data_IF_760683699971
#
_entry.id   IF_760683699971
#
_cell.length_a   1.000
_cell.length_b   1.000
_cell.length_c   1.000
_cell.angle_alpha   90.00
_cell.angle_beta   90.00
_cell.angle_gamma   90.00
#
_symmetry.space_group_name_H-M   'P 1'
#
loop_
_entity.id
_entity.type
_entity.pdbx_description
1 polymer ?
#
# COMPACT_ATOMS: atom_id res chain seq x y z
N UNK A 1 -7.76 -7.49 -12.73
CA UNK A 1 -7.09 -6.31 -13.76
C UNK A 1 -6.46 -4.67 -13.06
N UNK A 2 -5.75 -4.45 -12.54
CA UNK A 2 -5.27 -2.77 -11.98
C UNK A 2 -5.58 -1.89 -13.19
N UNK A 3 -6.19 -0.91 -12.60
CA UNK A 3 -6.97 -0.25 -13.10
C UNK A 3 -5.45 1.41 -13.17
N UNK A 4 -5.50 2.38 -13.88
CA UNK A 4 -4.46 2.79 -13.86
C UNK A 4 -5.14 4.37 -13.59
N UNK A 5 -6.55 4.51 -13.14
CA UNK A 5 -7.18 5.74 -12.69
C UNK A 5 -8.20 5.02 -11.84
N UNK A 6 -8.33 5.29 -10.59
CA UNK A 6 -9.80 5.05 -9.59
C UNK A 6 -10.66 6.17 -9.21
N UNK A 7 -11.95 6.22 -9.74
CA UNK A 7 -12.49 7.61 -8.97
C UNK A 7 -13.64 7.00 -8.52
N UNK A 8 -13.82 7.88 -7.15
CA UNK A 8 -14.11 7.51 -5.90
C UNK A 8 -15.24 8.26 -6.13
N UNK A 9 -16.65 8.03 -5.62
CA UNK A 9 -17.73 9.41 -5.96
C UNK A 9 -17.72 10.19 -4.33
N UNK A 10 -18.36 10.91 -4.54
CA UNK A 10 -18.62 12.21 -2.89
C UNK A 10 -18.17 12.89 -2.96
N UNK A 11 -17.55 13.47 -4.08
CA UNK A 11 -17.13 14.64 -4.48
C UNK A 11 -18.03 16.01 -4.62
N UNK A 12 -18.05 17.05 -3.37
CA UNK A 12 -19.01 17.98 -3.28
C UNK A 12 -18.80 19.17 -4.01
N UNK A 13 -17.78 19.51 -4.25
CA UNK A 13 -17.67 20.87 -5.14
C UNK A 13 -16.47 20.36 -6.44
N UNK A 14 -16.51 20.78 -7.89
CA UNK A 14 -16.11 20.86 -8.60
C UNK A 14 -14.90 21.91 -8.21
N UNK A 15 -13.37 21.44 -8.88
CA UNK A 15 -12.73 22.33 -8.83
C UNK A 15 -11.36 22.54 -7.76
N UNK A 16 -11.76 21.83 -6.74
CA UNK A 16 -10.82 21.96 -5.56
C UNK A 16 -9.84 20.81 -5.71
N UNK A 17 -8.68 21.65 -4.97
CA UNK A 17 -7.17 21.11 -5.23
C UNK A 17 -7.36 19.65 -4.66
N UNK A 18 -8.18 19.06 -3.68
CA UNK A 18 -8.37 18.00 -2.55
C UNK A 18 -9.03 17.03 -3.60
N UNK A 19 -9.62 17.18 -4.85
CA UNK A 19 -9.77 16.43 -5.40
C UNK A 19 -9.19 14.89 -5.50
N UNK A 20 -7.79 15.33 -5.90
CA UNK A 20 -6.52 14.19 -6.46
C UNK A 20 -6.37 13.48 -4.80
N UNK A 21 -7.00 12.38 -4.45
CA UNK A 21 -6.66 11.33 -3.11
C UNK A 21 -5.54 10.94 -3.22
N UNK A 22 -4.98 10.30 -4.07
CA UNK A 22 -3.31 10.10 -4.23
C UNK A 22 -2.95 9.71 -5.47
N UNK A 23 -1.62 9.40 -5.97
CA UNK A 23 -1.23 8.70 -6.69
C UNK A 23 0.06 7.88 -6.00
N UNK A 24 -0.14 6.66 -6.69
CA UNK A 24 0.34 5.05 -6.33
C UNK A 24 1.33 4.56 -7.46
N UNK A 25 2.38 4.10 -6.56
CA UNK A 25 3.62 3.74 -7.62
C UNK A 25 3.94 2.27 -6.80
N UNK A 26 3.42 0.99 -8.03
CA UNK A 26 3.77 0.08 -7.81
C UNK A 26 5.14 -0.57 -7.93
N UNK A 27 6.19 -1.30 -7.01
CA UNK A 27 7.33 -1.75 -7.16
C UNK A 27 7.27 -3.21 -7.39
N UNK A 28 8.14 -3.96 -6.89
CA UNK A 28 8.57 -4.99 -8.04
C UNK A 28 8.36 -6.62 -6.63
N UNK A 29 8.64 -5.86 -5.65
CA UNK A 29 9.40 -6.62 -4.35
C UNK A 29 9.16 -6.50 -3.46
N UNK A 30 8.43 -6.85 -2.37
CA UNK A 30 8.11 -6.16 -0.60
C UNK A 30 9.48 -5.52 -0.13
N UNK A 31 10.64 -6.24 -0.53
CA UNK A 31 11.68 -5.26 -0.02
C UNK A 31 11.53 -4.13 -0.06
N UNK A 32 11.41 -3.68 -1.74
CA UNK A 32 10.90 -2.33 -1.95
C UNK A 32 10.28 -1.68 -0.79
N UNK A 33 9.24 -2.17 -0.68
CA UNK A 33 8.48 -1.08 0.30
C UNK A 33 8.75 -0.75 1.27
N UNK A 34 9.28 -1.65 1.98
CA UNK A 34 10.72 -1.51 3.26
C UNK A 34 11.40 -0.52 3.32
N UNK A 35 12.23 -0.66 2.03
CA UNK A 35 13.19 0.12 2.04
C UNK A 35 12.86 1.54 1.33
N UNK A 36 11.29 1.55 0.80
CA UNK A 36 11.10 2.95 0.88
C UNK A 36 10.74 3.59 1.89
N UNK A 37 9.99 2.77 2.93
CA UNK A 37 9.83 3.29 4.12
C UNK A 37 11.19 4.08 5.19
N UNK A 38 12.37 3.36 5.09
CA UNK A 38 13.63 3.35 5.67
C UNK A 38 13.90 4.71 4.77
N UNK A 39 13.83 4.77 3.52
CA UNK A 39 14.11 6.21 2.81
C UNK A 39 14.39 7.35 3.07
N UNK A 40 12.77 7.05 3.40
CA UNK A 40 11.65 8.27 3.73
C UNK A 40 11.86 9.14 5.24
N UNK A 41 12.40 7.53 5.67
CA UNK A 41 12.49 7.96 7.54
C UNK A 41 13.79 9.21 7.45
N UNK A 42 14.96 8.21 6.77
CA UNK A 42 16.23 9.12 6.37
C UNK A 42 15.88 10.63 6.31
N UNK A 43 15.28 10.65 5.13
CA UNK A 43 15.08 12.08 4.48
C UNK A 43 13.99 13.06 5.37
N UNK A 44 13.04 12.70 6.00
CA UNK A 44 12.83 12.95 7.18
C UNK A 44 11.06 13.70 6.33
N UNK A 45 10.82 12.96 5.74
CA UNK A 45 9.55 12.52 5.05
C UNK A 45 8.25 12.51 5.25
N UNK A 46 7.23 13.22 5.76
CA UNK A 46 5.92 12.62 6.66
C UNK A 46 5.27 11.47 6.29
N UNK A 47 5.05 10.00 6.83
CA UNK A 47 4.92 9.33 6.28
C UNK A 47 3.24 9.32 6.86
N UNK A 48 2.59 9.09 6.44
CA UNK A 48 0.81 9.13 6.87
C UNK A 48 0.45 7.30 7.10
N UNK A 49 0.66 6.31 6.49
CA UNK A 49 0.68 4.99 6.64
C UNK A 49 1.78 4.69 6.03
N UNK A 50 1.85 3.07 6.82
CA UNK A 50 2.90 2.23 6.54
C UNK A 50 1.86 0.59 6.92
N UNK A 51 1.69 -0.12 5.96
CA UNK A 51 0.84 -1.51 6.64
C UNK A 51 0.45 -2.05 4.79
N UNK A 52 -0.60 -2.82 5.60
CA UNK A 52 -1.55 -3.21 4.17
C UNK A 52 -2.74 -2.48 4.60
N UNK A 53 -3.33 -2.03 3.50
CA UNK A 53 -4.42 -1.74 3.12
C UNK A 53 -5.88 -2.81 2.83
N UNK A 54 -6.96 -2.81 3.09
CA UNK A 54 -8.02 -3.56 3.60
C UNK A 54 -8.65 -3.63 2.16
N UNK A 55 -8.91 -2.96 1.16
CA UNK A 55 -9.53 -3.08 -0.03
C UNK A 55 -8.76 -3.62 -1.51
N UNK A 56 -7.59 -3.26 -1.46
CA UNK A 56 -6.70 -4.20 -2.20
C UNK A 56 -6.01 -5.03 -1.83
N UNK A 57 -5.72 -5.12 -0.49
CA UNK A 57 -4.64 -6.43 0.01
C UNK A 57 -3.06 -5.80 0.25
N UNK A 58 -3.18 -4.75 -1.11
CA UNK A 58 -1.58 -4.01 -1.11
C UNK A 58 -0.85 -3.32 0.04
N UNK A 59 0.28 -4.36 0.49
CA UNK A 59 0.92 -3.51 1.25
C UNK A 59 2.19 -2.02 0.71
N UNK A 60 1.43 -0.92 1.70
CA UNK A 60 2.04 0.10 1.37
C UNK A 60 2.59 0.89 2.03
N UNK A 61 3.31 2.14 1.32
CA UNK A 61 3.78 2.95 2.47
C UNK A 61 3.25 4.26 1.94
N UNK A 62 2.40 5.18 2.27
CA UNK A 62 1.92 6.26 2.02
C UNK A 62 2.61 7.80 2.52
N UNK A 63 2.80 9.02 2.13
CA UNK A 63 3.73 9.73 2.26
C UNK A 63 3.28 11.27 1.99
N UNK A 64 3.39 12.41 2.05
CA UNK A 64 3.12 13.68 1.59
C UNK A 64 4.49 14.00 0.77
N UNK A 65 4.30 15.04 -0.31
CA UNK A 65 5.28 15.39 -1.03
C UNK A 65 5.42 16.96 -0.35
N UNK A 66 5.69 17.63 -1.13
CA UNK A 66 6.43 18.56 -0.26
C UNK A 66 4.79 20.13 -0.54
N UNK A 67 3.74 19.40 -1.14
CA UNK A 67 2.57 20.43 -1.53
C UNK A 67 1.75 19.92 -0.29
N UNK A 68 1.72 18.93 0.03
CA UNK A 68 0.88 18.02 0.60
C UNK A 68 0.02 16.93 -0.13
N UNK A 69 0.33 16.73 -1.03
CA UNK A 69 -0.16 15.71 -1.87
C UNK A 69 0.21 14.38 -1.13
N UNK A 70 -0.79 13.82 -1.01
CA UNK A 70 -0.11 12.06 -0.76
C UNK A 70 -0.14 11.52 -1.79
N UNK A 71 1.61 10.70 -1.58
CA UNK A 71 2.30 9.51 -2.72
C UNK A 71 1.88 8.55 -2.18
N UNK A 72 1.47 7.32 -2.78
CA UNK A 72 1.72 5.57 -2.14
C UNK A 72 2.85 4.95 -3.24
N UNK A 73 3.27 4.33 -1.85
CA UNK A 73 4.55 3.42 -3.18
C UNK A 73 4.09 2.16 -2.46
N UNK A 74 3.51 0.82 -3.28
CA UNK A 74 2.74 -0.20 -2.72
C UNK A 74 3.60 -1.47 -3.77
N UNK A 75 3.09 -2.70 -2.70
CA UNK A 75 3.56 -3.80 -3.86
C UNK A 75 2.36 -4.81 -3.29
N UNK A 76 2.03 -5.63 -4.64
CA UNK A 76 0.66 -6.56 -4.57
C UNK A 76 -0.72 -6.10 -4.51
N UNK A 77 -1.04 -5.74 -5.12
CA UNK A 77 -2.38 -5.49 -5.36
C UNK A 77 -3.09 -6.90 -5.17
N UNK A 78 -3.57 -7.75 -4.45
CA UNK A 78 -4.09 -9.11 -4.21
C UNK A 78 -5.23 -9.39 -4.06
N UNK A 79 -6.17 -8.79 -4.92
CA UNK A 79 -7.62 -8.62 -5.03
C UNK A 79 -8.42 -10.12 -5.45
N UNK A 80 -7.38 -10.96 -6.12
CA UNK A 80 -7.46 -12.12 -6.89
C UNK A 80 -6.86 -13.39 -6.25
N UNK A 81 -7.02 -14.56 -5.70
CA UNK A 81 -6.39 -15.42 -5.06
C UNK A 81 -5.70 -16.17 -5.96
N UNK A 82 -4.59 -17.02 -5.64
CA UNK A 82 -3.96 -18.30 -6.27
C UNK A 82 -4.53 -18.81 -7.09
N UNK A 83 -6.00 -18.96 -7.03
CA UNK A 83 -7.09 -19.90 -7.67
C UNK A 83 -7.42 -19.16 -8.55
N UNK A 84 -7.32 -18.10 -8.73
CA UNK A 84 -7.83 -17.26 -9.94
C UNK A 84 -9.32 -16.72 -9.32
N UNK A 85 -9.93 -17.22 -8.35
CA UNK A 85 -11.41 -16.61 -7.92
C UNK A 85 -10.95 -14.68 -7.10
N UNK A 86 -11.72 -14.18 -7.13
CA UNK A 86 -11.69 -13.22 -6.52
C UNK A 86 -12.16 -13.17 -5.06
N UNK A 87 -11.31 -12.79 -4.35
CA UNK A 87 -10.61 -12.93 -2.60
C UNK A 87 -12.73 -12.64 -2.23
N UNK A 88 -12.95 -13.32 -0.46
CA UNK A 88 -14.31 -12.93 0.00
C UNK A 88 -13.69 -11.68 0.66
N UNK A 89 -14.54 -10.62 1.09
CA UNK A 89 -14.35 -9.45 1.82
C UNK A 89 -13.78 -10.13 3.22
N UNK A 90 -14.09 -11.26 3.60
CA UNK A 90 -13.37 -11.48 4.93
C UNK A 90 -11.89 -12.13 5.18
N UNK A 91 -11.44 -12.31 3.51
CA UNK A 91 -9.92 -12.67 3.29
C UNK A 91 -8.92 -11.01 3.12
N UNK A 92 -9.96 -9.66 3.04
CA UNK A 92 -9.63 -9.06 3.33
C UNK A 92 -8.96 -8.43 4.84
N UNK A 93 -7.71 -8.45 4.99
CA UNK A 93 -7.40 -8.09 6.33
C UNK A 93 -6.35 -6.39 5.84
N UNK A 94 -6.61 -5.70 7.19
CA UNK A 94 -6.11 -4.23 7.13
C UNK A 94 -4.80 -4.46 8.35
N UNK A 95 -3.99 -3.92 8.35
CA UNK A 95 -3.01 -4.30 8.97
C UNK A 95 -1.92 -2.40 9.23
N UNK A 96 -1.87 -1.92 9.94
CA UNK A 96 -1.31 -0.59 10.23
C UNK A 96 0.24 -0.62 10.51
N UNK A 97 0.89 -1.77 10.43
CA UNK A 97 2.45 -1.77 10.51
C UNK A 97 2.85 -2.25 9.19
N UNK A 98 4.42 -2.54 8.77
CA UNK A 98 4.71 -3.40 7.34
C UNK A 98 4.53 -4.92 7.94
N UNK A 99 5.12 -4.88 9.09
CA UNK A 99 5.59 -6.48 10.14
C UNK A 99 4.23 -7.35 10.36
N UNK A 100 3.27 -5.94 10.31
CA UNK A 100 2.06 -6.95 10.57
C UNK A 100 1.60 -7.15 9.17
N UNK A 101 1.55 -6.74 8.34
CA UNK A 101 1.21 -6.92 7.02
C UNK A 101 2.11 -8.23 6.39
N UNK A 102 3.34 -8.27 6.70
CA UNK A 102 3.89 -9.91 6.43
C UNK A 102 3.10 -10.78 7.53
N UNK A 103 3.24 -10.30 8.68
CA UNK A 103 2.96 -11.78 9.31
C UNK A 103 1.93 -12.10 9.47
N UNK A 104 0.05 -10.95 8.54
CA UNK A 104 -1.02 -11.52 8.48
C UNK A 104 -1.34 -11.53 6.95
N UNK A 105 -0.93 -11.92 6.15
CA UNK A 105 -0.79 -12.15 4.69
C UNK A 105 -2.56 -12.80 4.06
N UNK A 106 -3.05 -12.18 3.32
CA UNK A 106 -4.17 -13.34 3.17
C UNK A 106 -3.80 -14.47 2.15
N UNK A 107 -4.53 -15.79 2.44
CA UNK A 107 -4.43 -16.76 2.01
C UNK A 107 -3.71 -16.80 0.91
N UNK A 108 -2.95 -17.84 0.76
CA UNK A 108 -1.61 -18.04 -0.85
C UNK A 108 -0.53 -16.75 -1.14
N UNK A 109 -0.80 -15.53 -0.46
CA UNK A 109 0.62 -14.32 -0.66
C UNK A 109 1.57 -15.03 0.18
N UNK A 110 2.67 -15.05 -0.73
CA UNK A 110 4.01 -15.10 0.03
C UNK A 110 4.63 -13.71 0.75
N UNK A 111 4.88 -13.35 1.54
CA UNK A 111 5.37 -12.47 2.00
C UNK A 111 6.66 -12.71 2.29
N UNK A 112 7.76 -13.21 2.28
CA UNK A 112 8.82 -13.60 2.45
C UNK A 112 9.63 -12.16 2.38
N UNK A 113 10.15 -11.79 3.08
CA UNK A 113 11.39 -11.02 2.91
C UNK A 113 12.69 -11.46 1.83
N UNK A 114 13.10 -10.96 1.25
CA UNK A 114 14.50 -11.66 0.57
C UNK A 114 15.40 -10.92 1.90
N UNK A 115 15.53 -9.85 2.09
CA UNK A 115 16.40 -9.09 2.99
C UNK A 115 15.43 -9.32 4.45
N UNK A 116 15.66 -9.88 5.21
CA UNK A 116 14.96 -10.17 6.92
C UNK A 116 15.35 -9.02 7.24
N UNK A 117 16.45 -8.34 7.17
CA UNK A 117 17.43 -7.46 8.15
C UNK A 117 16.46 -5.66 8.02
N UNK A 118 15.31 -6.00 7.11
CA UNK A 118 14.32 -4.95 6.99
C UNK A 118 13.84 -4.81 7.94
N UNK A 119 12.95 -5.97 8.94
CA UNK A 119 11.72 -5.91 9.29
C UNK A 119 12.40 -5.02 10.72
N UNK A 120 11.52 -4.73 11.89
CA UNK A 120 11.74 -4.15 12.69
C UNK A 120 10.77 -4.43 13.63
N UNK A 121 11.00 -5.70 14.36
CA UNK A 121 10.69 -6.33 15.58
C UNK A 121 11.17 -5.64 16.85
#
# INVERSE_FOLDING_TARGET
DHHGVALVGGAKEPGNSNELNHMAFEVSTLDEVFRARDHLETEDVKITYAGRRRAGCQVAVEFLDPDNHVLEIYWCIDQVGSDGRVRAPEEWCEEVTLEGAVDKAPPGQDTTLEDPSLRRD
#
